data_IF_551596725657
#
_entry.id   IF_551596725657
#
_cell.length_a   1.000
_cell.length_b   1.000
_cell.length_c   1.000
_cell.angle_alpha   90.00
_cell.angle_beta   90.00
_cell.angle_gamma   90.00
#
_symmetry.space_group_name_H-M   'P 1'
#
loop_
_entity.id
_entity.type
_entity.pdbx_description
1 polymer ?
#
# COMPACT_ATOMS: atom_id res chain seq x y z
N UNK A 1 -11.02 19.15 -9.67
CA UNK A 1 -11.83 20.07 -9.49
C UNK A 1 -11.25 21.34 -8.82
N UNK A 2 -11.13 22.36 -8.34
CA UNK A 2 -10.62 23.52 -7.81
C UNK A 2 -11.06 23.30 -6.55
N UNK A 3 -10.83 23.36 -5.53
CA UNK A 3 -10.77 23.36 -4.02
C UNK A 3 -11.28 22.55 -3.70
N UNK A 4 -11.69 21.31 -4.18
CA UNK A 4 -11.41 19.65 -3.84
C UNK A 4 -10.29 19.14 -3.12
N UNK A 5 -11.01 18.19 -2.32
CA UNK A 5 -9.99 17.38 -1.14
C UNK A 5 -10.37 16.29 -1.48
N UNK A 6 -8.82 15.36 -1.50
CA UNK A 6 -8.38 13.94 -1.68
C UNK A 6 -8.01 13.67 -0.46
N UNK A 7 -8.72 12.47 0.09
CA UNK A 7 -8.74 11.77 1.49
C UNK A 7 -7.92 10.58 1.12
N UNK A 8 -7.27 9.93 1.00
CA UNK A 8 -6.81 8.42 0.65
C UNK A 8 -5.95 7.57 1.57
N UNK A 9 -6.97 6.25 1.98
CA UNK A 9 -5.93 5.69 2.88
C UNK A 9 -5.10 4.49 1.77
N UNK A 10 -3.90 4.16 2.14
CA UNK A 10 -3.30 3.13 1.14
C UNK A 10 -2.53 2.32 1.90
N UNK A 11 -1.93 1.05 1.17
CA UNK A 11 -1.09 0.35 1.78
C UNK A 11 0.19 0.49 1.26
N UNK A 12 1.37 0.04 2.06
CA UNK A 12 2.67 0.71 2.17
C UNK A 12 3.62 -0.64 0.93
N UNK A 13 2.60 -1.66 0.73
CA UNK A 13 3.39 -2.88 0.44
C UNK A 13 3.62 -4.15 1.30
N UNK A 14 3.70 -3.73 2.50
CA UNK A 14 4.49 -4.26 3.32
C UNK A 14 3.85 -5.53 3.58
N UNK A 15 2.18 -5.84 3.86
CA UNK A 15 1.58 -6.25 3.71
C UNK A 15 1.43 -7.87 2.76
N UNK A 16 1.97 -7.59 1.64
CA UNK A 16 2.39 -8.03 0.22
C UNK A 16 3.57 -9.23 0.46
N UNK A 17 4.39 -8.64 0.92
CA UNK A 17 5.83 -9.36 0.76
C UNK A 17 6.07 -10.07 2.06
N UNK A 18 5.34 -10.29 2.83
CA UNK A 18 4.85 -11.00 4.27
C UNK A 18 4.76 -12.67 4.45
N UNK A 19 5.09 -13.61 5.41
CA UNK A 19 4.29 -14.94 4.86
C UNK A 19 3.00 -14.76 5.93
N UNK A 20 2.08 -15.81 5.99
CA UNK A 20 1.26 -15.72 7.14
C UNK A 20 1.32 -15.30 8.36
N UNK A 21 2.83 -15.45 8.80
CA UNK A 21 2.68 -15.45 10.70
C UNK A 21 3.67 -14.12 10.46
N UNK A 22 3.39 -13.25 9.50
CA UNK A 22 4.16 -11.61 9.06
C UNK A 22 5.53 -11.98 10.01
N UNK A 23 6.85 -12.80 9.56
CA UNK A 23 7.85 -12.99 10.71
C UNK A 23 8.74 -13.15 9.37
N UNK A 24 8.63 -13.40 8.23
CA UNK A 24 10.01 -13.52 7.14
C UNK A 24 9.03 -12.69 5.66
N UNK A 25 10.05 -11.95 5.13
CA UNK A 25 9.94 -11.68 3.67
C UNK A 25 10.52 -12.63 2.81
N UNK A 26 8.93 -12.84 2.18
CA UNK A 26 8.98 -13.75 1.18
C UNK A 26 8.58 -13.87 -0.54
N UNK A 27 7.97 -12.35 -0.89
CA UNK A 27 8.25 -11.90 -1.67
C UNK A 27 8.82 -10.68 -1.75
N UNK A 28 8.76 -10.30 -3.30
CA UNK A 28 9.30 -8.98 -3.54
C UNK A 28 8.40 -8.23 -3.78
N UNK A 29 8.57 -6.80 -3.79
CA UNK A 29 8.21 -5.33 -4.79
C UNK A 29 8.54 -5.10 -6.22
N UNK A 30 7.66 -5.00 -6.60
CA UNK A 30 5.93 -4.40 -6.87
C UNK A 30 5.36 -5.81 -6.59
N UNK A 31 4.33 -5.87 -6.14
CA UNK A 31 3.66 -7.30 -6.13
C UNK A 31 3.08 -7.57 -6.98
N UNK A 32 2.58 -8.04 -8.01
CA UNK A 32 2.06 -7.95 -9.40
C UNK A 32 2.31 -9.70 -9.89
N UNK A 33 0.20 -10.29 -9.56
CA UNK A 33 0.42 -11.51 -10.14
C UNK A 33 0.40 -11.29 -11.63
N UNK A 34 0.25 -10.43 -12.40
CA UNK A 34 0.27 -10.21 -14.32
C UNK A 34 1.72 -10.19 -14.30
N UNK A 35 3.30 -10.15 -13.63
CA UNK A 35 4.70 -10.13 -14.24
C UNK A 35 5.49 -11.22 -13.12
N UNK A 36 4.76 -11.81 -12.01
CA UNK A 36 5.35 -12.44 -11.61
C UNK A 36 4.28 -13.64 -10.80
N UNK A 37 5.54 -15.09 -11.54
CA UNK A 37 4.25 -16.47 -11.14
C UNK A 37 4.36 -16.54 -9.76
N UNK A 38 4.99 -16.73 -8.92
CA UNK A 38 5.00 -16.61 -7.62
C UNK A 38 3.60 -16.06 -6.82
N UNK A 39 3.63 -14.74 -7.48
CA UNK A 39 2.35 -13.76 -6.59
C UNK A 39 1.35 -14.30 -7.67
N UNK A 40 0.97 -14.75 -9.00
CA UNK A 40 0.38 -15.08 -9.54
C UNK A 40 -0.52 -16.34 -8.62
N UNK A 41 0.13 -17.02 -8.30
CA UNK A 41 0.19 -18.55 -7.17
C UNK A 41 -0.50 -18.31 -6.04
N UNK A 42 -0.27 -17.21 -5.00
CA UNK A 42 -0.61 -16.23 -4.30
C UNK A 42 -2.19 -16.11 -4.29
N UNK A 43 -2.20 -15.45 -5.22
CA UNK A 43 -3.81 -14.44 -5.59
C UNK A 43 -4.86 -15.93 -6.13
N UNK A 44 -4.38 -16.27 -6.64
CA UNK A 44 -5.19 -18.06 -6.98
C UNK A 44 -5.52 -18.90 -5.86
N UNK A 45 -4.31 -18.76 -4.91
CA UNK A 45 -4.71 -19.94 -3.67
C UNK A 45 -5.26 -18.98 -2.77
N UNK A 46 -5.51 -17.77 -2.37
CA UNK A 46 -5.74 -17.07 -1.53
C UNK A 46 -7.92 -16.59 -2.26
N UNK A 47 -7.90 -17.14 -3.19
CA UNK A 47 -9.34 -16.66 -4.04
C UNK A 47 -9.54 -15.54 -3.63
N UNK A 48 -8.65 -14.64 -3.16
CA UNK A 48 -9.46 -13.59 -3.42
C UNK A 48 -8.96 -12.10 -4.52
N UNK A 49 -9.10 -12.74 -5.44
CA UNK A 49 -8.59 -12.32 -6.60
C UNK A 49 -7.42 -11.19 -7.05
N UNK A 50 -6.92 -10.65 -7.68
CA UNK A 50 -5.65 -10.13 -8.07
C UNK A 50 -5.45 -8.96 -7.27
N UNK A 51 -4.43 -8.80 -6.71
CA UNK A 51 -3.75 -7.34 -6.04
C UNK A 51 -2.36 -7.03 -6.30
N UNK A 52 -2.14 -5.99 -6.72
CA UNK A 52 -1.23 -5.14 -6.84
C UNK A 52 -0.62 -4.05 -5.55
N UNK A 53 0.77 -4.43 -5.91
CA UNK A 53 1.46 -3.22 -4.73
C UNK A 53 1.66 -1.89 -5.26
N UNK A 54 1.44 -0.76 -4.52
CA UNK A 54 1.82 0.57 -5.40
C UNK A 54 2.63 1.21 -4.90
N UNK A 55 3.76 2.06 -5.19
CA UNK A 55 4.80 2.30 -4.52
C UNK A 55 4.40 4.01 -3.66
N UNK A 56 5.34 4.47 -2.92
CA UNK A 56 5.02 6.14 -2.65
C UNK A 56 5.19 7.16 -3.40
N UNK A 57 6.27 6.56 -4.51
CA UNK A 57 6.35 7.59 -5.65
C UNK A 57 5.25 7.56 -6.36
N UNK A 58 4.44 6.51 -6.69
CA UNK A 58 3.24 6.58 -7.72
C UNK A 58 2.01 7.26 -6.99
N UNK A 59 1.90 6.46 -5.92
CA UNK A 59 0.47 6.84 -4.86
C UNK A 59 0.74 8.53 -4.56
N UNK A 60 1.35 8.96 -3.88
CA UNK A 60 1.51 10.20 -3.45
C UNK A 60 2.11 11.14 -4.76
N UNK A 61 3.37 10.48 -5.55
CA UNK A 61 4.23 11.42 -6.54
C UNK A 61 2.90 11.44 -7.58
N UNK A 62 1.83 10.31 -7.87
CA UNK A 62 0.99 10.50 -8.84
C UNK A 62 -0.17 11.87 -8.49
N UNK A 63 -0.58 12.29 -6.96
CA UNK A 63 -1.38 13.07 -6.39
C UNK A 63 -0.60 14.59 -6.33
N UNK A 64 0.75 14.57 -6.50
CA UNK A 64 1.31 15.57 -6.58
C UNK A 64 1.53 15.89 -8.15
N UNK A 65 1.82 14.93 -9.28
CA UNK A 65 1.95 15.48 -10.67
C UNK A 65 0.73 15.85 -11.12
N UNK A 66 -0.92 15.30 -10.40
CA UNK A 66 -1.74 16.07 -11.00
C UNK A 66 -2.12 17.44 -10.23
N UNK A 67 -1.71 17.93 -9.85
CA UNK A 67 -1.67 19.29 -9.05
C UNK A 67 -2.15 19.19 -8.06
N UNK A 68 -2.03 18.14 -6.65
CA UNK A 68 -2.77 18.54 -5.67
C UNK A 68 -1.72 18.73 -4.40
N UNK A 69 -2.24 19.85 -3.68
CA UNK A 69 -0.99 20.18 -2.48
C UNK A 69 -1.24 18.91 -1.76
N UNK A 70 0.01 18.31 -1.16
CA UNK A 70 -0.12 17.18 0.40
C UNK A 70 -0.41 18.54 1.70
N UNK A 71 -0.99 18.10 2.32
CA UNK A 71 -1.47 18.58 3.53
C UNK A 71 -1.50 18.31 4.63
N UNK A 72 -1.24 16.50 4.73
CA UNK A 72 -1.57 15.81 5.46
C UNK A 72 -0.99 14.80 5.40
N UNK A 73 -0.30 14.29 6.26
CA UNK A 73 0.04 12.11 5.66
C UNK A 73 0.40 11.77 7.28
N UNK A 74 -0.01 10.69 7.71
CA UNK A 74 0.32 9.88 8.36
C UNK A 74 0.64 8.32 8.52
N UNK A 75 1.02 7.37 9.23
CA UNK A 75 1.17 6.15 9.11
C UNK A 75 0.70 5.40 10.40
N UNK A 76 0.36 4.44 9.84
CA UNK A 76 -0.68 2.64 10.75
C UNK A 76 0.02 2.24 10.61
N UNK A 77 -0.33 0.97 11.40
CA UNK A 77 0.17 -0.75 11.49
C UNK A 77 -1.42 -1.31 11.21
N UNK A 78 -1.05 -2.80 11.54
CA UNK A 78 -2.23 -3.34 11.11
C UNK A 78 -3.40 -3.41 12.03
N UNK A 79 -2.96 -2.91 13.43
CA UNK A 79 -3.73 -3.04 14.59
C UNK A 79 -3.60 -4.45 15.31
N UNK A 80 -2.98 -5.25 14.79
CA UNK A 80 -2.79 -6.77 15.20
C UNK A 80 -1.97 -7.70 14.57
N UNK A 81 -1.30 -8.68 14.91
CA UNK A 81 -0.81 -9.49 14.22
C UNK A 81 1.06 -8.73 14.47
N UNK A 82 2.08 -9.81 13.63
CA UNK A 82 3.72 -9.63 14.42
C UNK A 82 4.14 -8.42 14.03
N UNK A 83 3.41 -7.58 12.70
CA UNK A 83 4.04 -6.64 12.36
C UNK A 83 3.61 -5.40 13.16
N UNK A 84 2.16 -5.60 13.63
CA UNK A 84 1.85 -4.48 14.90
C UNK A 84 2.48 -4.78 15.97
N UNK A 85 2.61 -5.85 16.46
CA UNK A 85 3.55 -5.79 17.62
C UNK A 85 5.11 -5.57 17.78
N UNK A 86 5.41 -5.07 16.32
CA UNK A 86 6.48 -4.56 15.88
C UNK A 86 7.00 -3.03 16.06
N UNK A 87 5.54 -2.90 15.82
CA UNK A 87 5.09 -1.34 15.89
C UNK A 87 5.70 -0.88 13.92
N UNK A 88 5.93 -1.70 13.32
CA UNK A 88 5.98 -1.36 11.79
C UNK A 88 4.90 -1.13 11.12
N UNK A 89 4.78 0.01 10.24
CA UNK A 89 3.40 0.92 9.29
C UNK A 89 3.30 -0.18 8.28
N UNK A 90 1.95 -0.40 7.83
CA UNK A 90 1.89 -1.14 6.52
C UNK A 90 0.73 -0.30 5.81
N UNK A 91 -0.05 1.01 6.81
CA UNK A 91 -0.93 1.88 5.79
C UNK A 91 -0.41 2.97 5.94
N UNK A 92 -0.72 4.14 4.99
CA UNK A 92 -0.95 5.67 5.44
C UNK A 92 -1.94 6.10 4.60
N UNK A 93 -2.38 7.09 5.76
CA UNK A 93 -3.50 8.44 4.83
C UNK A 93 -2.83 9.07 4.67
N UNK A 94 -3.54 10.29 3.52
CA UNK A 94 -2.97 11.30 3.33
C UNK A 94 -4.68 11.92 2.96
N UNK A 95 -4.28 13.12 3.14
CA UNK A 95 -5.26 14.54 2.83
C UNK A 95 -4.41 15.69 1.50
N UNK A 96 -5.14 15.51 0.13
CA UNK A 96 -4.53 16.76 -0.62
C UNK A 96 -5.60 17.59 -0.69
N UNK A 97 -5.40 18.47 -1.64
CA UNK A 97 -6.08 19.59 -2.26
C UNK A 97 -5.87 20.39 -3.25
N UNK A 98 -6.85 20.58 -4.20
CA UNK A 98 -6.94 21.04 -5.41
C UNK A 98 -7.00 22.35 -5.53
N UNK A 99 -6.04 23.02 -5.70
CA UNK A 99 -5.96 24.47 -5.64
C UNK A 99 -6.77 25.14 -6.52
#
# INVERSE_FOLDING_TARGET
KSGGRLIAGLDNGMNFIVDDAQERIVYELPFDPLKNEAHLKVCIAGNEGFQFSHGIEEQIGGQLRAGFILKDIYEDTNGSGRLHEMNIPSFWASLAVKP
#
